data_IF_856704848385
#
_entry.id   IF_856704848385
#
_cell.length_a   1.000
_cell.length_b   1.000
_cell.length_c   1.000
_cell.angle_alpha   90.00
_cell.angle_beta   90.00
_cell.angle_gamma   90.00
#
_symmetry.space_group_name_H-M   'P 1'
#
loop_
_entity.id
_entity.type
_entity.pdbx_description
1 polymer ?
#
# COMPACT_ATOMS: atom_id res chain seq x y z
N UNK A 1 8.24 -13.50 -2.61
CA UNK A 1 7.21 -12.76 -1.94
C UNK A 1 6.60 -12.40 -2.84
N UNK A 2 4.64 -13.38 -2.69
CA UNK A 2 3.68 -12.58 -3.05
C UNK A 2 2.92 -11.81 -2.17
N UNK A 3 2.42 -10.72 -2.50
CA UNK A 3 1.33 -9.77 -1.64
C UNK A 3 0.15 -9.86 -2.53
N UNK A 4 -0.91 -10.05 -2.29
CA UNK A 4 -2.15 -9.60 -2.25
C UNK A 4 -2.95 -8.55 -1.49
N UNK A 5 -3.07 -7.30 -1.82
CA UNK A 5 -4.03 -6.36 -1.72
C UNK A 5 -5.28 -6.41 -2.15
N UNK A 6 -5.94 -6.44 -0.68
CA UNK A 6 -7.58 -7.10 -1.08
C UNK A 6 -8.15 -6.05 -0.74
N UNK A 7 -8.36 -5.38 -0.15
CA UNK A 7 -9.58 -4.43 0.71
C UNK A 7 -8.30 -3.60 1.61
N UNK A 8 -8.85 -2.04 2.21
CA UNK A 8 -9.19 -1.00 3.29
C UNK A 8 -10.00 -0.78 3.78
N UNK A 9 -10.32 -0.57 4.83
CA UNK A 9 -11.68 0.30 5.63
C UNK A 9 -11.41 1.14 6.79
N UNK A 10 -12.38 2.26 6.45
CA UNK A 10 -12.71 3.26 7.30
C UNK A 10 -11.25 4.42 7.39
N UNK A 11 -10.98 4.53 6.22
CA UNK A 11 -9.95 5.61 5.85
C UNK A 11 -10.41 6.87 6.43
N UNK A 12 -9.38 7.58 6.90
CA UNK A 12 -9.33 8.71 7.28
C UNK A 12 -9.05 9.85 6.18
N UNK A 13 -10.54 10.26 6.37
CA UNK A 13 -10.81 11.40 5.15
C UNK A 13 -9.95 12.82 6.18
N UNK A 14 -9.47 13.70 4.93
CA UNK A 14 -9.50 15.41 5.45
C UNK A 14 -10.25 16.31 4.92
N UNK A 15 -10.82 15.92 3.50
CA UNK A 15 -11.65 17.02 3.20
C UNK A 15 -13.25 15.91 3.40
N UNK A 16 -14.33 16.84 4.11
CA UNK A 16 -15.72 16.74 4.28
C UNK A 16 -16.32 17.06 2.92
N UNK A 17 -16.12 16.97 1.92
CA UNK A 17 -16.79 17.26 0.65
C UNK A 17 -16.85 16.43 -0.55
N UNK A 18 -15.74 15.19 -0.34
CA UNK A 18 -15.25 13.74 -0.96
C UNK A 18 -14.18 13.28 -0.23
N UNK A 19 -14.75 11.93 -0.71
CA UNK A 19 -13.74 10.72 -0.03
C UNK A 19 -12.52 10.65 -0.70
N UNK A 20 -11.71 9.65 -0.32
CA UNK A 20 -10.39 9.44 -0.66
C UNK A 20 -10.14 8.98 -2.19
N UNK A 21 -9.02 9.34 -3.03
CA UNK A 21 -9.09 8.29 -4.44
C UNK A 21 -7.92 7.69 -4.04
N UNK A 22 -8.15 6.18 -3.17
CA UNK A 22 -7.50 5.47 -2.52
C UNK A 22 -6.14 4.82 -3.16
N UNK A 23 -5.03 4.69 -3.23
CA UNK A 23 -4.28 3.83 -3.81
C UNK A 23 -2.63 3.32 -2.58
N UNK A 24 -2.49 2.29 -2.65
CA UNK A 24 -1.40 1.52 -1.96
C UNK A 24 0.06 1.58 -2.69
N UNK A 25 1.02 1.83 -2.35
CA UNK A 25 2.40 2.09 -2.63
C UNK A 25 3.17 0.36 -1.58
N UNK A 26 3.87 0.04 -2.58
CA UNK A 26 3.90 -1.37 -1.78
C UNK A 26 5.91 -1.50 -2.40
N UNK A 27 6.52 -1.41 -0.85
CA UNK A 27 8.39 -1.91 -1.46
C UNK A 27 8.60 -2.61 -0.12
N UNK A 28 9.99 -3.25 -0.64
CA UNK A 28 10.85 -3.47 0.74
C UNK A 28 11.80 -2.83 1.32
N UNK A 29 12.38 -2.91 2.12
CA UNK A 29 13.50 -2.02 3.12
C UNK A 29 14.37 -0.81 2.22
N UNK A 30 14.50 -1.03 0.79
CA UNK A 30 14.85 -0.45 0.24
C UNK A 30 13.56 0.05 -0.99
N UNK A 31 13.21 0.96 -0.63
CA UNK A 31 12.33 2.03 -1.97
C UNK A 31 12.88 2.06 -3.68
N UNK A 32 13.60 1.31 -3.76
CA UNK A 32 13.83 0.78 -5.50
C UNK A 32 12.85 0.13 -6.09
N UNK A 33 12.42 -0.83 -5.47
CA UNK A 33 11.39 -1.68 -6.09
C UNK A 33 10.19 -1.23 -5.26
N UNK A 34 9.38 -0.45 -5.87
CA UNK A 34 7.71 0.01 -5.13
C UNK A 34 6.71 -0.44 -6.60
N UNK A 35 5.83 -0.82 -5.86
CA UNK A 35 4.96 -0.93 -6.54
C UNK A 35 3.59 -0.29 -6.22
N UNK A 36 2.77 -0.17 -7.29
CA UNK A 36 1.33 0.25 -6.60
C UNK A 36 0.10 -0.23 -7.17
N UNK A 37 -1.08 -0.13 -6.40
CA UNK A 37 -2.28 -0.52 -6.67
C UNK A 37 -2.81 0.23 -7.89
N UNK A 38 -3.91 0.02 -8.81
CA UNK A 38 -4.59 1.19 -9.07
C UNK A 38 -5.05 1.88 -7.76
N UNK A 39 -5.78 3.10 -8.53
CA UNK A 39 -6.67 3.62 -7.54
C UNK A 39 -7.85 3.33 -7.71
N UNK A 40 -8.63 3.71 -6.28
CA UNK A 40 -10.18 3.66 -6.24
C UNK A 40 -10.31 4.79 -5.73
N UNK A 41 -11.28 5.24 -6.65
CA UNK A 41 -11.72 6.96 -6.75
C UNK A 41 -12.94 7.22 -5.34
N UNK A 42 -13.22 7.67 -5.27
CA UNK A 42 -14.12 8.51 -3.72
C UNK A 42 -14.46 7.44 -2.68
N UNK A 43 -13.50 6.45 -1.94
CA UNK A 43 -13.64 5.76 -1.71
C UNK A 43 -13.02 5.30 -0.46
N UNK A 44 -13.61 5.32 0.80
CA UNK A 44 -12.79 5.04 2.45
C UNK A 44 -12.98 3.78 2.27
N UNK A 45 -12.95 2.51 1.69
CA UNK A 45 -13.17 1.59 1.84
C UNK A 45 -12.91 0.41 0.51
N UNK A 46 -11.69 1.20 -0.34
CA UNK A 46 -11.16 0.63 -1.42
C UNK A 46 -11.62 -0.89 -1.04
N UNK A 47 -11.35 -1.79 -2.53
CA UNK A 47 -11.20 -3.29 -2.70
C UNK A 47 -10.51 -3.13 -3.46
N UNK A 48 -9.47 -3.76 -4.07
CA UNK A 48 -8.43 -3.73 -5.31
C UNK A 48 -8.77 -4.65 -5.70
N UNK A 49 -8.23 -6.51 -4.52
CA UNK A 49 -7.73 -7.94 -5.46
C UNK A 49 -6.52 -7.97 -6.26
N UNK A 50 -5.99 -7.22 -5.71
CA UNK A 50 -4.68 -7.06 -6.81
C UNK A 50 -3.06 -7.64 -6.09
N UNK A 51 -2.49 -8.65 -6.56
CA UNK A 51 -1.35 -9.30 -6.76
C UNK A 51 -0.30 -8.96 -7.38
N UNK A 52 0.83 -8.72 -6.66
CA UNK A 52 2.32 -8.18 -6.85
C UNK A 52 2.93 -9.48 -6.34
N UNK A 53 4.00 -9.60 -7.29
CA UNK A 53 5.50 -10.52 -6.60
C UNK A 53 6.83 -9.71 -6.50
N UNK A 54 7.17 -9.71 -5.66
CA UNK A 54 8.73 -9.44 -5.00
C UNK A 54 9.59 -10.58 -5.08
N UNK A 55 10.39 -10.49 -6.13
CA UNK A 55 11.60 -11.42 -6.25
C UNK A 55 12.77 -11.37 -5.88
N UNK A 56 13.24 -10.12 -5.34
CA UNK A 56 14.36 -9.71 -4.93
C UNK A 56 14.60 -9.85 -3.10
N UNK A 57 14.10 -10.34 -2.32
CA UNK A 57 14.71 -10.86 -0.68
C UNK A 57 15.75 -10.67 0.05
N UNK A 58 16.91 -11.21 -0.83
CA UNK A 58 18.11 -11.38 0.02
C UNK A 58 18.29 -10.02 0.32
N UNK A 59 18.58 -9.89 1.83
CA UNK A 59 19.05 -8.57 2.55
C UNK A 59 17.80 -8.02 2.67
N UNK A 60 16.18 -8.08 2.38
CA UNK A 60 15.29 -7.43 2.68
C UNK A 60 14.25 -8.42 3.73
N UNK A 61 14.85 -7.37 4.77
CA UNK A 61 13.94 -7.91 6.11
C UNK A 61 11.75 -7.26 6.22
N UNK A 62 12.16 -6.30 5.90
CA UNK A 62 10.71 -5.75 5.97
C UNK A 62 9.57 -5.70 4.57
N UNK A 63 8.36 -5.11 4.84
CA UNK A 63 7.48 -5.12 3.17
C UNK A 63 6.94 -3.45 4.18
N UNK A 64 6.75 -3.01 3.50
CA UNK A 64 6.17 -1.45 3.83
C UNK A 64 4.99 -0.99 3.06
N UNK A 65 3.99 -0.83 3.41
CA UNK A 65 2.90 -0.30 2.42
C UNK A 65 2.72 0.95 3.06
N UNK A 66 2.36 1.89 2.32
CA UNK A 66 1.84 3.23 2.39
C UNK A 66 0.34 3.57 1.31
N UNK A 67 -0.99 3.83 2.55
CA UNK A 67 -1.66 3.95 1.86
C UNK A 67 -1.97 5.66 1.65
N UNK A 68 -2.21 6.16 0.19
CA UNK A 68 -2.43 7.55 -0.03
C UNK A 68 -4.01 8.01 -0.82
N UNK A 69 -4.19 9.06 -0.71
CA UNK A 69 -5.24 10.09 -1.28
C UNK A 69 -4.58 10.60 -2.59
N UNK A 70 -5.02 9.93 -3.99
CA UNK A 70 -4.34 10.82 -5.20
C UNK A 70 -4.63 12.27 -5.66
N UNK A 71 -4.30 13.05 -5.30
CA UNK A 71 -4.16 14.58 -5.32
C UNK A 71 -4.02 15.19 -7.03
N UNK A 72 -4.77 15.98 -7.10
CA UNK A 72 -3.93 16.35 -8.42
C UNK A 72 -2.55 17.60 -7.83
N UNK A 73 -2.02 17.84 -6.84
CA UNK A 73 -1.19 18.75 -6.62
C UNK A 73 -0.11 18.02 -6.32
N UNK A 74 -0.75 17.00 -5.11
CA UNK A 74 0.41 16.10 -4.73
C UNK A 74 -0.07 14.91 -3.82
N UNK A 75 -0.09 13.92 -4.49
CA UNK A 75 -0.84 12.48 -3.01
C UNK A 75 -0.48 12.76 -1.69
N UNK A 76 -1.43 12.94 -1.19
CA UNK A 76 -1.54 12.83 0.73
C UNK A 76 -1.08 11.12 1.09
N UNK A 77 -0.90 11.35 2.27
CA UNK A 77 0.13 9.85 2.87
C UNK A 77 -1.09 9.87 3.93
N UNK A 78 -2.26 9.07 3.94
CA UNK A 78 -3.14 8.55 4.47
C UNK A 78 -2.69 8.05 6.09
N UNK A 79 -1.62 6.72 5.81
CA UNK A 79 -1.27 5.92 6.95
C UNK A 79 -0.06 4.84 5.81
N UNK A 80 0.26 4.30 6.90
CA UNK A 80 1.37 3.32 6.66
C UNK A 80 1.17 2.05 7.62
N UNK A 81 1.79 0.97 7.13
CA UNK A 81 2.63 -0.60 7.73
C UNK A 81 3.57 -0.91 7.34
N UNK A 82 4.26 -1.39 8.72
CA UNK A 82 5.46 -1.76 8.19
C UNK A 82 5.47 -3.44 8.69
N UNK A 83 5.73 -3.99 7.95
CA UNK A 83 5.50 -5.76 8.43
C UNK A 83 7.50 -6.40 8.32
N UNK A 84 7.06 -7.09 9.26
CA UNK A 84 8.13 -7.99 9.71
C UNK A 84 8.63 -9.45 8.59
N UNK A 85 9.22 -9.35 7.68
CA UNK A 85 9.24 -10.58 7.05
C UNK A 85 10.22 -11.96 7.36
N UNK A 86 10.94 -11.61 8.51
CA UNK A 86 11.94 -12.84 9.18
C UNK A 86 11.01 -13.82 9.75
N UNK A 87 9.45 -13.66 9.95
CA UNK A 87 8.77 -14.72 10.38
C UNK A 87 8.20 -15.85 9.10
N UNK A 88 8.83 -15.06 7.60
CA UNK A 88 8.12 -15.56 6.50
C UNK A 88 9.34 -16.90 6.28
N UNK A 89 10.41 -16.50 6.66
CA UNK A 89 11.86 -17.30 6.15
C UNK A 89 12.18 -18.29 7.09
N UNK A 90 11.52 -18.45 8.67
CA UNK A 90 11.42 -19.55 9.48
C UNK A 90 10.67 -20.97 8.93
N UNK A 91 11.74 -21.96 7.94
CA UNK A 91 10.90 -22.98 7.79
C UNK A 91 12.49 -24.07 7.65
#
# INVERSE_FOLDING_TARGET
LQVTVVEAKNLTQKDTLSENDAFIQIYLDEKHSKQKTKVKQDSNNPIWNESFVFNRLHGQNTLHLDIYDEDAIKDEKIGSVIIDLHHLYDK
#
